data_IF_202358674673
#
_entry.id   IF_202358674673
#
_cell.length_a   1.000
_cell.length_b   1.000
_cell.length_c   1.000
_cell.angle_alpha   90.00
_cell.angle_beta   90.00
_cell.angle_gamma   90.00
#
_symmetry.space_group_name_H-M   'P 1'
#
loop_
_entity.id
_entity.type
_entity.pdbx_description
1 polymer ?
#
# COMPACT_ATOMS: atom_id res chain seq x y z
N UNK A 1 19.00 -16.13 5.78
CA UNK A 1 19.00 -14.80 5.09
C UNK A 1 18.21 -14.45 4.18
N UNK A 2 16.88 -14.48 3.83
CA UNK A 2 16.36 -14.04 2.40
C UNK A 2 16.07 -12.65 2.33
N UNK A 3 16.64 -11.80 1.25
CA UNK A 3 17.43 -10.32 0.94
C UNK A 3 15.41 -9.56 0.70
N UNK A 4 15.30 -10.37 0.00
CA UNK A 4 13.63 -10.01 -0.25
C UNK A 4 12.47 -9.99 0.54
N UNK A 5 13.03 -11.16 1.83
CA UNK A 5 12.15 -10.44 2.71
C UNK A 5 12.28 -9.69 4.07
N UNK A 6 13.45 -9.42 3.88
CA UNK A 6 13.90 -8.03 5.07
C UNK A 6 13.17 -6.32 4.30
N UNK A 7 13.38 -6.47 2.86
CA UNK A 7 12.91 -4.94 2.20
C UNK A 7 11.11 -5.33 2.58
N UNK A 8 10.35 -6.47 2.52
CA UNK A 8 9.49 -6.66 2.24
C UNK A 8 9.07 -6.05 3.73
N UNK A 9 9.36 -6.91 4.68
CA UNK A 9 9.27 -6.49 6.43
C UNK A 9 9.51 -5.18 6.34
N UNK A 10 10.35 -4.47 6.02
CA UNK A 10 10.78 -3.02 5.89
C UNK A 10 9.69 -1.97 5.85
N UNK A 11 8.95 -2.73 4.17
CA UNK A 11 8.04 -1.45 3.55
C UNK A 11 6.47 -2.14 4.32
N UNK A 12 6.45 -3.26 4.88
CA UNK A 12 5.02 -3.07 5.21
C UNK A 12 5.37 -2.20 6.51
N UNK A 13 6.41 -2.44 7.72
CA UNK A 13 6.96 -1.25 8.32
C UNK A 13 6.40 -0.06 8.53
N UNK A 14 6.88 0.49 7.42
CA UNK A 14 6.96 1.73 7.07
C UNK A 14 5.60 1.98 6.88
N UNK A 15 4.94 1.29 5.95
CA UNK A 15 3.42 1.58 5.84
C UNK A 15 2.28 1.86 7.15
N UNK A 16 2.84 0.82 7.86
CA UNK A 16 2.41 0.45 9.50
C UNK A 16 2.64 1.70 10.21
N UNK A 17 3.87 2.45 9.88
CA UNK A 17 3.93 4.19 10.50
C UNK A 17 3.59 5.15 10.11
N UNK A 18 3.24 5.01 8.78
CA UNK A 18 2.21 6.18 8.25
C UNK A 18 1.17 6.22 8.14
N UNK A 19 0.86 4.79 8.51
CA UNK A 19 -0.84 4.79 8.73
C UNK A 19 -1.01 5.27 10.59
N UNK A 20 -0.07 5.18 11.32
CA UNK A 20 -0.30 5.43 12.88
C UNK A 20 -0.21 7.25 12.68
N UNK A 21 0.95 7.56 11.79
CA UNK A 21 0.94 8.82 11.81
C UNK A 21 -0.60 9.52 10.82
N UNK A 22 -1.44 8.81 10.05
CA UNK A 22 -2.15 9.30 9.44
C UNK A 22 -3.10 9.74 10.60
N UNK A 23 -3.41 8.97 11.80
CA UNK A 23 -4.38 8.77 12.53
C UNK A 23 -4.04 9.99 14.09
N UNK A 24 -2.99 10.59 13.49
CA UNK A 24 -2.79 11.99 14.64
C UNK A 24 -3.38 12.93 14.28
N UNK A 25 -4.08 14.05 15.64
CA UNK A 25 -4.68 14.97 15.50
C UNK A 25 -4.49 15.91 14.52
N UNK A 26 -2.88 16.11 13.99
CA UNK A 26 -2.27 17.27 13.10
C UNK A 26 -1.53 16.65 12.08
N UNK A 27 -2.08 15.63 11.94
CA UNK A 27 -1.07 14.81 10.64
C UNK A 27 -1.28 15.28 9.21
N UNK A 28 -0.23 15.39 8.51
CA UNK A 28 0.14 16.28 6.84
C UNK A 28 -0.94 14.76 6.49
N UNK A 29 -2.21 14.82 5.74
CA UNK A 29 -2.74 13.75 5.16
C UNK A 29 -2.52 13.82 3.48
N UNK A 30 -2.02 15.27 2.91
CA UNK A 30 -1.38 15.37 1.52
C UNK A 30 0.20 14.77 1.28
N UNK A 31 0.65 14.64 2.69
CA UNK A 31 2.02 13.82 2.73
C UNK A 31 1.72 12.55 2.43
N UNK A 32 0.86 12.09 2.84
CA UNK A 32 0.21 10.43 3.54
C UNK A 32 -0.06 10.01 2.12
N UNK A 33 -1.19 10.78 1.25
CA UNK A 33 -1.47 10.64 -0.24
C UNK A 33 -0.36 10.18 -0.87
N UNK A 34 0.48 11.46 -0.99
CA UNK A 34 1.59 11.03 -2.00
C UNK A 34 2.67 9.87 -1.72
N UNK A 35 2.66 9.67 -0.24
CA UNK A 35 3.89 8.76 0.40
C UNK A 35 3.49 7.21 -0.14
N UNK A 36 2.02 7.02 0.31
CA UNK A 36 1.74 5.87 0.55
C UNK A 36 2.16 5.03 -0.56
N UNK A 37 1.40 4.91 -1.74
CA UNK A 37 1.54 4.57 -3.07
C UNK A 37 2.89 4.41 -3.33
N UNK A 38 3.40 5.02 -2.91
CA UNK A 38 4.93 4.90 -3.81
C UNK A 38 5.84 3.82 -2.40
N UNK A 39 5.28 3.61 -1.09
CA UNK A 39 5.75 2.67 -0.46
C UNK A 39 5.10 1.16 -0.92
N UNK A 40 3.60 1.27 -1.00
CA UNK A 40 3.10 0.05 -1.79
C UNK A 40 3.09 -0.24 -2.83
N UNK A 41 4.11 0.57 -4.23
CA UNK A 41 4.71 0.03 -5.60
C UNK A 41 5.92 -0.98 -5.28
N UNK A 42 6.39 -1.25 -3.63
CA UNK A 42 8.00 -1.74 -3.23
C UNK A 42 7.18 -3.15 -2.49
N UNK A 43 5.88 -2.96 -2.13
CA UNK A 43 5.56 -4.73 -2.10
C UNK A 43 5.02 -5.84 -3.35
N UNK A 44 5.71 -6.80 -3.27
CA UNK A 44 5.48 -8.25 -3.93
C UNK A 44 4.11 -7.81 -4.39
N UNK A 45 3.61 -8.29 -5.66
CA UNK A 45 2.39 -8.24 -6.37
C UNK A 45 1.68 -9.51 -5.72
N UNK A 46 0.30 -9.15 -4.82
CA UNK A 46 -0.35 -10.19 -4.88
C UNK A 46 -0.68 -11.29 -5.25
N UNK A 47 -1.45 -12.69 -4.61
CA UNK A 47 -1.38 -14.01 -5.37
C UNK A 47 -2.35 -13.65 -6.46
N UNK A 48 -2.58 -14.11 -7.40
CA UNK A 48 -3.86 -14.18 -8.43
C UNK A 48 -5.26 -14.37 -7.47
N UNK A 49 -5.96 -13.31 -7.79
CA UNK A 49 -7.09 -13.65 -6.79
C UNK A 49 -7.33 -13.06 -5.77
N UNK A 50 -5.83 -12.57 -5.17
CA UNK A 50 -6.35 -11.76 -3.55
C UNK A 50 -7.41 -10.99 -3.79
N UNK A 51 -7.36 -10.10 -5.59
CA UNK A 51 -8.55 -8.73 -5.29
C UNK A 51 -9.46 -9.50 -5.92
N UNK A 52 -10.99 -8.74 -6.01
CA UNK A 52 -11.39 -9.07 -6.91
C UNK A 52 -11.15 -8.50 -8.39
N UNK A 53 -11.16 -9.37 -9.13
CA UNK A 53 -11.24 -8.59 -10.66
C UNK A 53 -11.78 -7.24 -10.55
N UNK A 54 -11.06 -6.16 -10.83
CA UNK A 54 -11.65 -4.38 -10.95
C UNK A 54 -12.60 -4.63 -12.55
N UNK A 55 -13.35 -5.94 -12.55
CA UNK A 55 -14.60 -6.16 -14.05
C UNK A 55 -15.07 -5.02 -13.92
N UNK A 56 -14.85 -3.90 -14.41
CA UNK A 56 -15.28 -2.34 -15.19
C UNK A 56 -16.58 -2.72 -15.23
N UNK A 57 -17.70 -2.41 -14.54
CA UNK A 57 -19.15 -2.87 -15.46
C UNK A 57 -19.03 -2.33 -16.96
N UNK A 58 -19.48 -2.56 -17.01
CA UNK A 58 -19.17 -2.71 -18.80
C UNK A 58 -20.00 -1.70 -19.47
N UNK A 59 -19.80 -0.59 -19.90
CA UNK A 59 -20.49 0.30 -20.15
C UNK A 59 -21.78 -0.54 -21.25
N UNK A 60 -22.90 -0.90 -20.50
CA UNK A 60 -24.07 -1.25 -21.10
C UNK A 60 -25.37 0.24 -21.39
N UNK A 61 -25.18 0.31 -22.53
CA UNK A 61 -25.61 1.17 -23.59
C UNK A 61 -26.05 2.75 -23.14
#
# INVERSE_FOLDING_TARGET
MCPDCEDFARTVLLLGQLALYADMADADLDFVDVVSPSLAVSLPEPPPGTFPDDSDPAEDS
#
